data_IF_211880554637
#
_entry.id   IF_211880554637
#
_cell.length_a   1.000
_cell.length_b   1.000
_cell.length_c   1.000
_cell.angle_alpha   90.00
_cell.angle_beta   90.00
_cell.angle_gamma   90.00
#
_symmetry.space_group_name_H-M   'P 1'
#
loop_
_entity.id
_entity.type
_entity.pdbx_description
1 polymer ?
#
# COMPACT_ATOMS: atom_id res chain seq x y z
N UNK A 1 13.90 -0.52 -34.33
CA UNK A 1 14.35 -1.09 -32.95
C UNK A 1 14.69 -0.14 -31.77
N UNK A 2 15.39 0.97 -31.72
CA UNK A 2 15.23 1.41 -30.07
C UNK A 2 14.26 1.64 -29.43
N UNK A 3 12.92 2.18 -29.70
CA UNK A 3 11.77 2.26 -29.13
C UNK A 3 11.64 1.40 -28.09
N UNK A 4 11.92 -0.05 -29.02
CA UNK A 4 11.45 -0.89 -27.95
C UNK A 4 12.58 -1.45 -26.63
N UNK A 5 13.36 -0.76 -26.61
CA UNK A 5 14.28 -1.40 -25.87
C UNK A 5 14.15 -0.07 -24.53
N UNK A 6 13.85 1.21 -24.95
CA UNK A 6 13.99 1.76 -23.87
C UNK A 6 12.30 1.62 -23.40
N UNK A 7 10.91 1.24 -23.81
CA UNK A 7 10.03 1.31 -23.05
C UNK A 7 10.10 -0.43 -22.14
N UNK A 8 11.33 -1.68 -21.86
CA UNK A 8 11.11 -2.57 -21.86
C UNK A 8 12.06 -1.82 -20.48
N UNK A 9 13.08 -1.26 -20.94
CA UNK A 9 13.73 -0.62 -19.52
C UNK A 9 13.07 0.33 -18.60
N UNK A 10 12.05 0.74 -18.85
CA UNK A 10 11.50 1.37 -18.33
C UNK A 10 10.81 0.83 -17.19
N UNK A 11 10.09 -0.16 -17.68
CA UNK A 11 9.16 -1.02 -17.32
C UNK A 11 9.82 -1.72 -15.89
N UNK A 12 11.23 -2.50 -16.77
CA UNK A 12 11.68 -3.01 -15.60
C UNK A 12 12.30 -2.14 -14.24
N UNK A 13 12.05 -0.91 -14.70
CA UNK A 13 12.41 0.31 -13.26
C UNK A 13 11.51 0.33 -12.67
N UNK A 14 10.40 0.62 -13.17
CA UNK A 14 8.96 0.48 -12.27
C UNK A 14 8.95 -0.88 -11.45
N UNK A 15 8.83 -2.00 -12.29
CA UNK A 15 8.82 -3.59 -11.58
C UNK A 15 9.85 -3.56 -10.26
N UNK A 16 11.16 -3.00 -10.12
CA UNK A 16 12.43 -2.64 -9.29
C UNK A 16 11.53 -1.61 -7.94
N UNK A 17 10.99 -0.94 -8.28
CA UNK A 17 10.82 0.20 -7.48
C UNK A 17 9.61 -0.65 -6.83
N UNK A 18 9.00 -0.99 -7.23
CA UNK A 18 7.70 -1.37 -6.55
C UNK A 18 7.71 -2.90 -5.80
N UNK A 19 8.45 -3.67 -6.27
CA UNK A 19 9.28 -4.55 -5.30
C UNK A 19 9.95 -3.87 -4.90
N UNK A 20 10.91 -2.91 -4.42
CA UNK A 20 11.81 -2.38 -2.98
C UNK A 20 10.78 -1.38 -2.11
N UNK A 21 9.91 -0.92 -2.66
CA UNK A 21 8.44 -0.13 -1.51
C UNK A 21 7.61 -1.28 -1.46
N UNK A 22 7.34 -2.64 -1.68
CA UNK A 22 6.64 -3.71 -1.16
C UNK A 22 6.92 -4.29 0.15
N UNK A 23 8.79 -4.11 -0.35
CA UNK A 23 9.48 -4.94 0.99
C UNK A 23 10.07 -4.10 2.58
N UNK A 24 9.33 -2.77 2.53
CA UNK A 24 9.79 -1.65 2.89
C UNK A 24 8.37 -1.78 3.29
N UNK A 25 7.57 -1.71 2.88
CA UNK A 25 6.27 -2.46 3.40
C UNK A 25 5.41 -3.42 4.72
N UNK A 26 6.27 -4.40 3.94
CA UNK A 26 5.95 -5.30 4.50
C UNK A 26 7.01 -5.69 5.99
N UNK A 27 7.81 -4.73 5.52
CA UNK A 27 9.41 -4.70 7.09
C UNK A 27 8.88 -4.30 8.23
N UNK A 28 8.49 -5.48 9.04
CA UNK A 28 7.61 -5.29 10.59
C UNK A 28 8.57 -5.32 11.35
N UNK A 29 9.76 -5.14 10.86
CA UNK A 29 10.89 -5.55 12.54
C UNK A 29 11.22 -4.35 12.75
N UNK A 30 11.40 -4.55 14.07
CA UNK A 30 11.88 -3.50 15.53
C UNK A 30 13.00 -3.43 15.24
N UNK A 31 13.08 -2.44 14.82
CA UNK A 31 14.33 -1.26 14.80
C UNK A 31 14.58 0.21 15.23
N UNK A 32 14.70 0.62 16.44
CA UNK A 32 15.14 1.86 17.00
C UNK A 32 14.12 2.94 16.40
N UNK A 33 12.67 3.18 17.27
CA UNK A 33 12.00 3.85 17.58
C UNK A 33 10.74 3.64 16.73
N UNK A 34 9.56 2.55 16.95
CA UNK A 34 8.09 2.37 16.54
C UNK A 34 7.48 3.90 15.36
N UNK A 35 7.63 5.16 15.45
CA UNK A 35 7.28 5.98 15.01
C UNK A 35 8.05 6.48 13.65
N UNK A 36 9.45 6.04 13.71
CA UNK A 36 10.41 6.31 12.53
C UNK A 36 10.12 4.75 11.37
N UNK A 37 9.78 3.20 12.01
CA UNK A 37 9.54 2.42 11.48
C UNK A 37 8.06 2.67 10.83
N UNK A 38 7.02 3.12 11.13
CA UNK A 38 5.55 3.92 10.80
C UNK A 38 6.12 4.87 9.59
N UNK A 39 6.95 5.57 9.73
CA UNK A 39 6.84 6.97 8.66
C UNK A 39 7.25 6.73 7.30
N UNK A 40 8.34 5.39 7.57
CA UNK A 40 9.21 4.66 6.15
C UNK A 40 7.57 3.53 5.32
N UNK A 41 6.72 2.97 6.37
CA UNK A 41 6.01 2.32 5.53
C UNK A 41 5.00 2.89 5.37
N UNK A 42 4.62 4.15 5.71
CA UNK A 42 3.62 4.99 5.62
C UNK A 42 3.77 5.74 3.87
N UNK A 43 5.03 6.20 3.71
CA UNK A 43 5.74 6.85 2.74
C UNK A 43 5.67 5.61 1.71
N UNK A 44 6.15 4.11 1.64
CA UNK A 44 6.17 3.46 1.04
C UNK A 44 4.46 3.08 0.46
N UNK A 45 3.36 3.03 1.34
CA UNK A 45 2.35 2.93 0.80
C UNK A 45 1.86 4.17 -0.14
N UNK A 46 2.25 5.36 0.17
CA UNK A 46 1.89 6.53 -0.51
C UNK A 46 2.40 6.55 -1.41
N UNK A 47 3.90 5.88 -1.55
CA UNK A 47 4.38 6.08 -3.12
C UNK A 47 3.68 4.56 -4.26
N UNK A 48 3.80 3.94 -3.43
CA UNK A 48 2.37 2.93 -4.47
C UNK A 48 1.09 3.48 -4.63
N UNK A 49 0.51 4.29 -3.83
CA UNK A 49 -0.99 4.73 -4.48
C UNK A 49 -0.15 5.78 -5.75
N UNK A 50 0.88 6.53 -5.52
CA UNK A 50 1.05 7.23 -6.98
C UNK A 50 1.61 6.73 -8.13
N UNK A 51 1.94 5.76 -7.63
CA UNK A 51 2.14 4.91 -9.05
C UNK A 51 1.15 4.58 -9.70
N UNK A 52 -0.42 4.10 -8.90
CA UNK A 52 -1.42 3.95 -9.67
C UNK A 52 -1.30 2.07 -9.94
N UNK A 53 -2.06 1.82 -11.32
CA UNK A 53 -2.15 0.79 -12.16
C UNK A 53 -0.39 0.05 -11.93
N UNK A 54 0.51 1.25 -12.16
CA UNK A 54 1.94 0.63 -12.48
C UNK A 54 1.99 -0.44 -11.35
N UNK A 55 1.62 -0.46 -9.84
CA UNK A 55 2.22 -1.19 -8.68
C UNK A 55 0.94 -2.15 -8.65
N UNK A 56 0.29 -2.53 -9.72
CA UNK A 56 -0.25 -3.98 -9.77
C UNK A 56 0.03 -5.39 -8.89
N UNK A 57 1.34 -5.20 -8.87
CA UNK A 57 2.19 -6.52 -8.53
C UNK A 57 2.31 -6.24 -6.67
N UNK A 58 1.78 -4.82 -6.00
CA UNK A 58 2.03 -4.80 -5.14
C UNK A 58 0.63 -5.19 -4.44
N UNK A 59 -0.66 -5.37 -5.08
CA UNK A 59 -1.80 -5.65 -4.22
C UNK A 59 -1.67 -6.56 -3.33
N UNK A 60 -0.92 -7.80 -3.00
CA UNK A 60 -1.10 -8.73 -2.40
C UNK A 60 -0.66 -8.15 -0.39
N UNK A 61 0.64 -7.55 -1.13
CA UNK A 61 1.54 -7.06 -0.21
C UNK A 61 0.50 -5.78 0.75
N UNK A 62 -0.52 -5.30 -0.05
CA UNK A 62 -1.40 -4.35 0.00
C UNK A 62 -2.51 -4.49 0.98
N UNK A 63 -2.80 -5.61 0.58
CA UNK A 63 -4.38 -6.11 1.04
C UNK A 63 -3.90 -6.69 2.12
N UNK A 64 -2.44 -7.42 2.87
CA UNK A 64 -2.29 -7.82 4.07
C UNK A 64 -1.87 -6.49 5.54
N UNK A 65 -1.03 -5.36 4.51
CA UNK A 65 -0.81 -4.32 5.05
C UNK A 65 -2.51 -3.67 5.41
N UNK A 66 -3.50 -3.64 4.86
CA UNK A 66 -4.35 -3.25 5.38
C UNK A 66 -5.45 -3.19 6.50
N UNK A 67 -5.09 -4.80 6.42
CA UNK A 67 -5.56 -5.58 7.86
C UNK A 67 -4.28 -5.99 8.96
N UNK A 68 -3.34 -5.78 8.70
CA UNK A 68 -2.51 -5.97 9.91
C UNK A 68 -1.76 -4.81 10.51
N UNK A 69 -1.34 -3.84 9.91
CA UNK A 69 -0.57 -2.68 10.38
C UNK A 69 -1.31 -2.41 11.26
N UNK A 70 -0.82 -1.76 12.26
CA UNK A 70 -1.06 -1.17 13.48
C UNK A 70 -1.13 0.55 13.58
N UNK A 71 -0.75 0.50 12.25
CA UNK A 71 -0.56 2.49 11.81
C UNK A 71 -1.81 2.58 11.02
N UNK A 72 -2.95 3.54 11.42
CA UNK A 72 -3.73 3.26 10.91
C UNK A 72 -4.06 4.23 9.73
N UNK A 73 -2.19 5.30 9.23
CA UNK A 73 -2.27 6.16 8.47
C UNK A 73 -1.32 5.13 6.94
N UNK A 74 -1.05 3.88 7.90
CA UNK A 74 -0.68 3.28 6.45
C UNK A 74 -1.84 2.47 6.19
N UNK A 75 -2.80 2.08 6.78
CA UNK A 75 -3.76 1.21 6.32
C UNK A 75 -4.05 2.32 5.47
N UNK A 76 -4.73 3.52 5.68
CA UNK A 76 -5.60 4.52 4.80
C UNK A 76 -5.14 4.93 3.68
N UNK A 77 -3.03 4.85 3.54
CA UNK A 77 -2.71 5.11 2.20
C UNK A 77 -2.72 3.63 1.51
N UNK A 78 -2.82 2.45 2.16
CA UNK A 78 -2.97 0.83 1.39
C UNK A 78 -4.27 0.78 0.71
N UNK A 79 -5.30 1.13 1.80
CA UNK A 79 -6.29 1.45 0.74
C UNK A 79 -6.59 2.41 -0.08
N UNK A 80 -6.16 3.61 -0.38
CA UNK A 80 -5.82 4.65 -1.23
C UNK A 80 -4.99 3.87 -2.76
N UNK A 81 -3.69 3.34 -2.36
CA UNK A 81 -3.50 2.68 -3.37
C UNK A 81 -4.01 1.74 -3.95
N UNK A 82 -4.73 0.70 -3.67
CA UNK A 82 -6.08 -0.18 -4.06
C UNK A 82 -6.84 0.29 -4.65
N UNK A 83 -7.25 1.36 -4.41
CA UNK A 83 -8.59 2.27 -5.16
C UNK A 83 -7.91 2.22 -6.41
N UNK A 84 -6.65 2.97 -6.47
CA UNK A 84 -5.64 3.71 -7.52
C UNK A 84 -5.18 2.91 -8.70
N UNK A 85 -4.75 1.86 -8.08
CA UNK A 85 -4.56 0.28 -9.04
C UNK A 85 -5.77 -0.10 -9.50
N UNK A 86 -6.74 0.12 -9.47
CA UNK A 86 -8.30 0.26 -10.00
C UNK A 86 -8.83 -1.16 -10.48
N UNK A 87 -7.71 -2.18 -10.59
CA UNK A 87 -8.19 -3.55 -10.89
C UNK A 87 -9.24 -4.29 -9.92
N UNK A 88 -10.15 -4.82 -10.65
CA UNK A 88 -11.30 -6.08 -9.84
C UNK A 88 -10.79 -6.62 -8.62
N UNK A 89 -9.52 -7.06 -8.71
CA UNK A 89 -9.10 -7.43 -7.69
C UNK A 89 -8.81 -6.80 -6.54
N UNK A 90 -8.57 -5.00 -7.01
CA UNK A 90 -8.14 -4.29 -5.55
C UNK A 90 -9.15 -3.54 -5.45
N UNK A 91 -10.56 -3.80 -6.15
CA UNK A 91 -11.65 -2.63 -5.94
C UNK A 91 -12.28 -3.39 -4.96
N UNK A 92 -12.02 -4.84 -5.61
CA UNK A 92 -13.43 -6.36 -4.25
C UNK A 92 -12.29 -6.26 -2.91
N UNK A 93 -10.77 -6.09 -3.18
CA UNK A 93 -10.42 -6.12 -1.91
C UNK A 93 -11.27 -4.35 -0.92
N UNK A 94 -11.04 -3.29 -1.32
CA UNK A 94 -11.12 -2.13 -0.85
C UNK A 94 -12.97 -2.35 -0.15
N UNK A 95 -13.68 -2.57 -1.14
CA UNK A 95 -15.49 -2.74 -1.08
C UNK A 95 -15.30 -3.60 0.53
N UNK A 96 -14.59 -5.00 0.59
CA UNK A 96 -14.85 -5.92 1.26
C UNK A 96 -14.65 -5.29 2.44
N UNK A 97 -13.26 -4.89 2.49
CA UNK A 97 -12.83 -3.81 3.73
C UNK A 97 -13.61 -2.66 4.43
N UNK A 98 -13.89 -1.99 3.48
CA UNK A 98 -15.30 -1.00 3.90
C UNK A 98 -16.26 -1.64 4.61
N UNK A 99 -16.88 -2.74 3.65
CA UNK A 99 -18.23 -3.45 4.26
C UNK A 99 -17.74 -3.98 6.07
N UNK A 100 -16.78 -4.32 6.16
CA UNK A 100 -16.42 -4.82 7.52
C UNK A 100 -16.33 -3.50 8.60
N UNK A 101 -15.49 -2.69 7.69
CA UNK A 101 -14.98 -1.18 8.72
C UNK A 101 -16.76 -0.21 8.93
N UNK A 102 -17.26 -0.81 8.34
CA UNK A 102 -18.55 0.21 8.46
C UNK A 102 -18.90 0.19 10.40
N UNK A 103 -18.93 -1.08 10.54
CA UNK A 103 -18.90 -1.44 11.82
C UNK A 103 -18.02 -1.70 12.60
N UNK A 104 -16.71 -0.92 12.57
CA UNK A 104 -15.53 -0.74 13.64
C UNK A 104 -15.71 0.14 14.47
N UNK A 105 -15.46 -0.68 15.89
CA UNK A 105 -16.13 0.20 17.11
C UNK A 105 -14.60 0.74 17.32
N UNK A 106 -13.37 1.11 16.16
CA UNK A 106 -11.96 1.81 17.04
C UNK A 106 -12.14 3.40 16.68
N UNK A 107 -13.54 4.18 16.33
CA UNK A 107 -14.00 5.42 16.55
C UNK A 107 -14.90 5.78 17.41
N UNK A 108 -14.02 5.86 18.92
CA UNK A 108 -14.94 5.93 20.05
C UNK A 108 -14.15 7.28 20.26
N UNK A 109 -15.27 7.90 21.22
CA UNK A 109 -15.33 8.99 22.25
C UNK A 109 -13.77 9.24 22.52
N UNK A 110 -13.28 8.13 23.03
CA UNK A 110 -11.73 7.95 23.35
C UNK A 110 -10.68 7.90 22.43
N UNK A 111 -10.96 8.02 21.12
CA UNK A 111 -10.08 7.93 20.01
C UNK A 111 -10.94 8.13 18.81
N UNK A 112 -11.02 9.75 18.84
CA UNK A 112 -11.83 10.54 17.88
C UNK A 112 -11.18 10.40 16.26
N UNK A 113 -9.93 10.33 16.55
CA UNK A 113 -9.28 9.85 15.29
C UNK A 113 -7.79 9.32 15.37
#
# INVERSE_FOLDING_TARGET
EALGTIQVTEQSYIDRIVRCLTNVLADRNQLEDPKEVSHMRLTAALSLAKLGIKAIQAIPSLKETLYLDQNRYVNANALLALKRIETDEALKIVLHYLEMSRWCAKTTAASPY
#
